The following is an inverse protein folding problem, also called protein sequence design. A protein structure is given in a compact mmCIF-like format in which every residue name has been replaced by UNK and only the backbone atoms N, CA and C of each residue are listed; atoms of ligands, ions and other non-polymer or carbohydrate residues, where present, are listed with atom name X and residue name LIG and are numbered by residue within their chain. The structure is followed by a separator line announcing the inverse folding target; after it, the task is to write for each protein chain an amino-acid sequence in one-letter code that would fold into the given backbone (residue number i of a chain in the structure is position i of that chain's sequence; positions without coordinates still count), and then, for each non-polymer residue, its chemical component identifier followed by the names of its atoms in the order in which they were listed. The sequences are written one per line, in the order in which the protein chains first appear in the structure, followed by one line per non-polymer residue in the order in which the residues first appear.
data_IF_388808217712
#
_entry.id   IF_388808217712
#
_cell.length_a   1.000
_cell.length_b   1.000
_cell.length_c   1.000
_cell.angle_alpha   90.00
_cell.angle_beta   90.00
_cell.angle_gamma   90.00
#
_symmetry.space_group_name_H-M   'P 1'
#
loop_
_entity.id
_entity.type
_entity.pdbx_description
1 polymer ?
#
# COMPACT_ATOMS: atom_id res chain seq x y z
N UNK A 1 -3.59 -47.77 2.23
CA UNK A 1 -2.67 -46.80 3.26
C UNK A 1 -3.56 -45.26 3.54
N UNK A 2 -3.51 -45.19 4.98
CA UNK A 2 -3.97 -44.31 5.60
C UNK A 2 -3.31 -42.95 5.82
N UNK A 3 -3.41 -41.63 5.78
CA UNK A 3 -2.68 -40.89 6.16
C UNK A 3 -3.76 -39.60 7.21
N UNK A 4 -3.67 -39.76 8.11
CA UNK A 4 -4.32 -39.53 8.92
C UNK A 4 -3.84 -37.88 9.39
N UNK A 5 -4.98 -37.16 9.28
CA UNK A 5 -5.48 -35.90 10.25
C UNK A 5 -3.72 -35.33 10.92
N UNK A 6 -4.13 -33.81 10.26
CA UNK A 6 -3.13 -33.04 11.20
C UNK A 6 -3.56 -31.85 11.30
N UNK A 7 -5.32 -31.74 11.75
CA UNK A 7 -5.58 -30.65 11.85
C UNK A 7 -4.50 -29.31 12.34
N UNK A 8 -4.39 -28.66 12.05
CA UNK A 8 -3.71 -26.73 11.91
C UNK A 8 -4.90 -25.63 11.90
N UNK A 9 -6.05 -25.61 12.94
CA UNK A 9 -7.01 -24.55 12.94
C UNK A 9 -6.06 -23.30 13.36
N UNK A 10 -5.80 -23.09 12.30
CA UNK A 10 -5.09 -21.37 12.66
C UNK A 10 -5.87 -20.73 12.99
N UNK A 11 -5.63 -19.90 13.95
CA UNK A 11 -6.69 -18.92 14.58
C UNK A 11 -7.47 -18.49 13.58
N UNK A 12 -8.80 -17.64 13.74
CA UNK A 12 -9.55 -17.15 12.91
C UNK A 12 -8.94 -15.62 12.48
N UNK A 13 -8.77 -15.60 11.10
CA UNK A 13 -8.62 -14.26 10.83
C UNK A 13 -9.53 -13.15 11.30
N UNK A 14 -10.63 -13.40 11.86
CA UNK A 14 -11.58 -13.12 12.28
C UNK A 14 -10.82 -11.11 13.61
N UNK A 15 -9.86 -12.45 14.30
CA UNK A 15 -9.68 -11.22 15.29
C UNK A 15 -8.32 -10.06 14.59
N UNK A 16 -7.79 -10.01 13.86
CA UNK A 16 -6.69 -9.35 13.33
C UNK A 16 -7.10 -8.55 12.44
N UNK A 17 -8.40 -8.19 12.14
CA UNK A 17 -8.73 -7.23 11.10
C UNK A 17 -8.19 -7.37 9.39
N UNK A 18 -8.54 -6.48 8.76
CA UNK A 18 -8.15 -6.78 7.43
C UNK A 18 -6.53 -6.43 7.31
N UNK A 19 -6.29 -6.89 6.45
CA UNK A 19 -4.92 -7.39 5.93
C UNK A 19 -4.58 -5.89 4.56
N UNK A 20 -3.33 -5.65 4.60
CA UNK A 20 -2.74 -5.01 3.18
C UNK A 20 -2.93 -5.25 2.43
N UNK A 21 -3.32 -6.53 2.03
CA UNK A 21 -3.39 -6.90 0.74
C UNK A 21 -5.19 -7.19 0.37
N UNK A 22 -5.65 -7.01 1.46
CA UNK A 22 -7.17 -7.80 1.85
C UNK A 22 -7.46 -6.42 1.43
N UNK A 23 -7.24 -4.86 1.95
CA UNK A 23 -7.59 -3.82 1.59
C UNK A 23 -7.12 -3.52 0.61
N UNK A 24 -6.58 -3.90 -0.34
CA UNK A 24 -6.61 -3.42 -1.62
C UNK A 24 -7.93 -4.09 -2.27
N UNK A 25 -7.70 -5.57 -2.14
CA UNK A 25 -8.71 -6.31 -3.08
C UNK A 25 -10.33 -5.91 -2.59
N UNK A 26 -10.76 -5.39 -1.54
CA UNK A 26 -11.80 -4.84 -1.16
C UNK A 26 -12.17 -3.06 -2.03
N UNK A 27 -11.14 -2.23 -1.91
CA UNK A 27 -10.90 -1.40 -2.71
C UNK A 27 -11.31 -1.23 -4.09
N UNK A 28 -10.76 -2.31 -4.51
CA UNK A 28 -10.64 -2.42 -6.02
C UNK A 28 -12.15 -3.07 -6.76
N UNK A 29 -12.36 -4.25 -5.87
CA UNK A 29 -13.78 -4.90 -5.72
C UNK A 29 -14.99 -4.09 -6.05
N UNK A 30 -15.21 -2.57 -4.72
CA UNK A 30 -15.96 -1.93 -4.84
C UNK A 30 -15.80 -0.72 -5.58
N UNK A 31 -14.56 0.37 -6.32
CA UNK A 31 -14.31 1.07 -6.82
C UNK A 31 -14.76 0.79 -8.79
N UNK A 32 -14.19 -0.29 -9.00
CA UNK A 32 -14.35 -1.18 -10.38
C UNK A 32 -13.79 -0.06 -11.49
N UNK A 33 -12.36 0.06 -10.87
CA UNK A 33 -11.92 1.07 -11.74
C UNK A 33 -11.01 0.65 -13.42
N UNK A 34 -11.23 1.61 -14.08
CA UNK A 34 -10.75 1.47 -15.27
C UNK A 34 -9.55 0.87 -15.51
N UNK A 35 -9.20 -0.45 -16.08
CA UNK A 35 -7.61 -1.13 -16.49
C UNK A 35 -6.72 -0.57 -16.20
N UNK A 36 -5.96 0.96 -17.02
CA UNK A 36 -5.25 1.61 -16.67
C UNK A 36 -5.19 2.00 -14.82
N UNK A 37 -6.16 2.86 -14.55
CA UNK A 37 -6.04 3.10 -12.82
C UNK A 37 -5.84 2.41 -12.15
N UNK A 38 -6.82 0.69 -12.46
CA UNK A 38 -6.27 -0.38 -11.31
C UNK A 38 -4.83 -1.11 -11.85
N UNK A 39 -4.11 -0.80 -12.81
CA UNK A 39 -2.56 -1.42 -12.71
C UNK A 39 -1.61 -0.73 -12.01
N UNK A 40 -1.94 0.88 -12.16
CA UNK A 40 -1.25 1.96 -11.50
C UNK A 40 -1.60 1.47 -9.96
N UNK A 41 -2.49 1.50 -9.39
CA UNK A 41 -3.07 1.08 -8.01
C UNK A 41 -2.33 -0.11 -7.33
N UNK A 42 -2.56 -1.08 -8.38
CA UNK A 42 -1.90 -1.88 -7.91
C UNK A 42 0.34 -2.22 -8.20
N UNK A 43 0.53 -1.48 -9.14
CA UNK A 43 2.03 -1.47 -9.05
C UNK A 43 2.49 -0.53 -7.54
N UNK A 44 1.60 0.35 -7.43
CA UNK A 44 2.01 1.53 -6.05
C UNK A 44 1.99 0.73 -4.85
N UNK A 45 0.99 -0.69 -5.00
CA UNK A 45 0.79 -1.00 -3.44
C UNK A 45 1.95 -2.16 -3.79
N UNK A 46 2.07 -3.00 -4.55
CA UNK A 46 3.53 -4.40 -4.98
C UNK A 46 4.54 -3.35 -4.24
N UNK A 47 4.64 -2.20 -4.48
CA UNK A 47 6.12 -1.71 -3.75
C UNK A 47 5.79 -1.28 -2.40
N UNK A 48 4.78 -1.08 -2.24
CA UNK A 48 4.34 -0.83 -0.75
C UNK A 48 4.23 -2.41 0.13
N UNK A 49 4.09 -3.13 -0.34
CA UNK A 49 3.84 -4.11 0.66
C UNK A 49 5.20 -4.98 0.39
N UNK A 50 6.02 -5.08 -0.72
CA UNK A 50 7.52 -5.24 -0.36
C UNK A 50 8.20 -4.78 0.93
N UNK A 51 7.51 -3.77 1.16
CA UNK A 51 8.43 -2.91 2.54
C UNK A 51 7.48 -3.57 3.71
N UNK A 52 6.27 -3.80 4.27
CA UNK A 52 5.51 -3.69 5.21
C UNK A 52 4.74 -5.27 5.26
N UNK A 53 5.11 -6.54 4.38
CA UNK A 53 4.39 -7.76 4.07
C UNK A 53 3.24 -6.87 3.62
N UNK A 54 2.25 -7.92 2.92
CA UNK A 54 0.90 -7.71 2.36
C UNK A 54 0.02 -8.42 3.00
N UNK A 55 0.58 -9.30 4.33
CA UNK A 55 -0.27 -10.57 5.26
C UNK A 55 -0.57 -9.32 6.52
N UNK A 56 0.43 -8.25 6.36
CA UNK A 56 0.15 -7.35 7.71
C UNK A 56 -1.03 -6.80 8.33
N UNK A 57 -1.49 -6.61 9.28
CA UNK A 57 -2.68 -6.35 9.73
C UNK A 57 -2.74 -4.73 9.10
N UNK A 58 -3.54 -4.10 8.03
CA UNK A 58 -3.71 -2.83 7.94
C UNK A 58 -3.62 -1.72 9.34
N UNK A 59 -3.89 -2.23 10.07
CA UNK A 59 -4.46 -0.83 11.21
C UNK A 59 -3.48 -1.08 11.96
N UNK A 60 -2.11 -2.02 11.92
CA UNK A 60 -0.90 -2.06 12.11
C UNK A 60 0.43 -0.99 11.44
N UNK A 61 -0.30 -0.38 10.35
CA UNK A 61 0.44 -0.03 9.36
C UNK A 61 0.53 1.75 9.99
N UNK A 62 2.09 1.88 10.09
CA UNK A 62 2.59 3.07 11.18
C UNK A 62 2.84 4.01 10.28
N UNK A 63 2.97 5.60 10.88
CA UNK A 63 3.81 6.50 10.09
C UNK A 63 5.52 6.36 9.48
N UNK A 64 5.59 5.16 10.86
CA UNK A 64 7.30 4.89 9.98
C UNK A 64 7.20 4.02 8.87
N UNK A 65 6.32 3.04 8.46
CA UNK A 65 6.13 2.03 6.78
C UNK A 65 6.27 2.89 6.16
N UNK A 66 4.85 4.36 6.19
CA UNK A 66 4.87 4.81 5.11
C UNK A 66 6.42 5.86 4.85
N UNK A 67 6.78 6.53 6.09
CA UNK A 67 8.31 6.78 5.98
C UNK A 67 9.59 6.17 4.83
N UNK A 68 9.10 4.97 5.14
CA UNK A 68 10.81 4.24 4.74
C UNK A 68 9.97 3.77 3.64
N UNK A 69 8.48 3.53 3.27
CA UNK A 69 7.94 4.00 1.46
C UNK A 69 8.34 4.93 0.58
N UNK A 70 7.99 6.40 1.36
CA UNK A 70 8.26 7.53 0.77
C UNK A 70 10.11 7.78 -0.03
N UNK A 71 10.78 6.90 1.36
CA UNK A 71 12.39 7.16 0.97
C UNK A 71 13.02 5.91 0.06
N UNK A 72 12.29 5.06 0.17
CA UNK A 72 12.25 3.72 -1.11
C UNK A 72 12.12 4.83 -2.27
N UNK A 73 10.81 5.26 -2.82
CA UNK A 73 10.31 5.94 -3.80
C UNK A 73 11.91 6.54 -4.10
N UNK A 74 11.65 7.75 -3.36
CA UNK A 74 12.46 8.73 -4.10
C UNK A 74 13.96 8.14 -4.06
N UNK A 75 14.74 7.03 -3.67
CA UNK A 75 15.61 6.02 -3.78
C UNK A 75 15.74 5.53 -5.40
N UNK A 76 14.15 5.06 -5.95
CA UNK A 76 14.03 4.12 -6.80
C UNK A 76 14.26 4.97 -8.41
N UNK A 77 15.09 4.28 -8.95
CA UNK A 77 15.52 4.30 -10.24
C UNK A 77 14.24 4.73 -11.24
N UNK A 78 13.94 5.76 -12.20
CA UNK A 78 13.45 5.97 -13.50
C UNK A 78 13.28 5.01 -14.94
N UNK A 79 12.51 4.28 -14.77
CA UNK A 79 12.45 3.16 -16.29
C UNK A 79 12.55 4.42 -17.00
N UNK A 80 11.61 5.61 -17.47
CA UNK A 80 11.55 6.49 -18.45
C UNK A 80 12.79 7.54 -18.21
N UNK A 81 13.97 7.45 -17.60
CA UNK A 81 14.72 8.28 -17.83
C UNK A 81 14.97 9.68 -18.22
N UNK A 82 14.43 10.66 -18.48
CA UNK A 82 14.23 11.90 -18.50
C UNK A 82 14.45 12.88 -17.38
N UNK A 83 14.74 12.31 -16.25
CA UNK A 83 15.46 12.81 -14.74
C UNK A 83 16.60 12.75 -15.47
N UNK A 84 17.36 13.70 -14.73
CA UNK A 84 18.75 13.87 -14.64
C UNK A 84 19.72 13.27 -13.71
N UNK A 85 18.90 12.87 -12.57
CA UNK A 85 19.64 12.01 -11.82
C UNK A 85 19.16 10.44 -12.00
N UNK A 86 18.38 9.97 -12.84
CA UNK A 86 17.71 8.91 -12.87
C UNK A 86 17.11 8.68 -12.29
N UNK A 87 16.48 9.43 -11.32
CA UNK A 87 15.18 8.65 -9.86
C UNK A 87 13.93 9.50 -10.34
N UNK A 88 12.96 8.66 -9.51
CA UNK A 88 11.73 9.15 -9.87
C UNK A 88 11.67 10.30 -9.16
N UNK A 89 10.48 11.19 -10.40
CA UNK A 89 10.45 12.31 -10.40
C UNK A 89 9.68 13.23 -8.59
N UNK A 90 9.55 14.43 -8.28
CA UNK A 90 8.83 14.41 -7.08
C UNK A 90 7.52 14.39 -7.31
N UNK A 91 6.79 14.48 -8.93
CA UNK A 91 5.58 14.44 -9.07
C UNK A 91 5.11 12.78 -8.97
N UNK A 92 5.73 12.22 -9.77
CA UNK A 92 5.60 10.50 -9.79
C UNK A 92 5.71 10.00 -8.00
N UNK A 93 6.51 10.51 -7.38
CA UNK A 93 6.59 10.22 -5.58
C UNK A 93 5.49 10.91 -5.10
N UNK A 94 4.56 11.73 -5.11
CA UNK A 94 3.33 12.45 -5.02
C UNK A 94 2.39 11.70 -5.22
N UNK A 95 2.28 11.08 -6.39
CA UNK A 95 1.94 10.38 -7.40
C UNK A 95 1.32 8.83 -6.54
N UNK A 96 2.05 8.22 -6.19
CA UNK A 96 2.32 6.83 -5.54
C UNK A 96 1.96 6.84 -4.28
N UNK A 97 2.61 7.82 -3.62
CA UNK A 97 1.99 7.83 -1.76
C UNK A 97 0.93 8.23 -1.59
N UNK A 98 -0.01 8.99 -2.62
CA UNK A 98 -1.54 9.43 -2.83
C UNK A 98 -2.19 8.60 -3.07
N UNK A 99 -2.13 7.23 -4.13
CA UNK A 99 -2.70 6.14 -4.05
C UNK A 99 -2.76 5.18 -3.12
N UNK A 100 -1.49 5.15 -2.25
CA UNK A 100 -1.99 4.49 -1.17
C UNK A 100 -2.50 5.00 0.30
N UNK A 101 -2.24 6.14 -0.03
CA UNK A 101 -3.34 7.43 0.87
C UNK A 101 -4.88 7.04 0.76
N UNK A 102 -5.20 7.14 -1.07
CA UNK A 102 -6.35 6.85 -0.96
C UNK A 102 -7.20 5.71 -0.85
N UNK A 103 -6.47 4.33 -0.71
CA UNK A 103 -6.90 3.14 0.03
C UNK A 103 -6.83 3.21 1.40
N UNK A 104 -6.29 3.67 2.14
CA UNK A 104 -5.62 3.76 3.17
C UNK A 104 -7.26 4.55 3.71
N UNK A 105 -7.66 5.50 2.89
CA UNK A 105 -8.98 6.56 3.47
C UNK A 105 -10.09 5.33 3.54
N UNK A 106 -10.16 5.07 2.40
CA UNK A 106 -11.10 3.76 1.82
C UNK A 106 -11.49 2.83 2.98
N UNK A 107 -10.23 2.25 3.47
CA UNK A 107 -10.04 1.66 4.87
C UNK A 107 -10.19 2.68 6.11
N UNK A 108 -10.56 3.86 6.23
CA UNK A 108 -11.36 4.61 7.56
C UNK A 108 -12.45 4.82 7.23
N UNK A 109 -12.72 4.98 5.67
CA UNK A 109 -14.65 5.10 5.65
C UNK A 109 -15.52 3.53 5.15
N UNK A 110 -14.92 2.76 5.57
CA UNK A 110 -15.64 1.35 5.96
C UNK A 110 -15.54 0.82 7.06
N UNK A 111 -14.91 1.60 8.10
CA UNK A 111 -14.45 1.13 9.43
C UNK A 111 -13.44 0.24 9.97
N UNK A 112 -12.88 0.11 8.82
CA UNK A 112 -11.56 -1.17 9.20
C UNK A 112 -10.10 -0.29 9.96
N UNK A 113 -10.28 0.64 9.74
CA UNK A 113 -9.13 1.97 10.09
C UNK A 113 -10.13 3.14 11.18
N UNK A 114 -9.27 3.35 12.52
CA UNK A 114 -9.49 4.28 12.88
C UNK A 114 -9.17 5.48 12.15
N UNK A 115 -7.41 5.82 11.44
CA UNK A 115 -7.20 6.83 10.75
C UNK A 115 -6.45 6.57 9.95
N UNK A 116 -5.94 7.17 8.93
CA UNK A 116 -5.10 6.62 7.81
C UNK A 116 -3.61 7.10 8.08
N UNK A 117 -2.52 6.04 8.28
CA UNK A 117 -1.51 6.28 8.26
C UNK A 117 -0.50 7.31 7.00
N UNK A 118 -1.28 7.58 6.02
CA UNK A 118 -0.36 8.31 5.22
C UNK A 118 -0.44 9.95 5.32
N UNK A 119 -1.30 9.95 5.81
CA UNK A 119 -1.97 11.51 6.32
C UNK A 119 -0.47 12.75 6.89
N UNK A 120 -0.41 13.43 6.05
CA UNK A 120 0.61 14.57 6.57
C UNK A 120 1.89 13.81 5.61
N UNK A 121 1.73 12.54 4.82
CA UNK A 121 3.27 12.44 4.98
C UNK A 121 3.39 12.18 2.97
N UNK A 122 2.26 12.37 2.17
CA UNK A 122 2.01 12.80 1.10
C UNK A 122 2.63 14.49 0.34
N UNK A 123 2.53 14.95 1.60
CA UNK A 123 3.37 16.48 0.66
C UNK A 123 4.68 16.56 0.54
N UNK A 124 5.35 16.73 -0.58
CA UNK A 124 6.74 16.45 -0.95
C UNK A 124 6.98 17.94 -1.52
N UNK A 125 7.75 18.74 -0.70
CA UNK A 125 8.30 19.89 -0.67
C UNK A 125 9.14 20.60 -1.89
N UNK A 126 8.97 20.93 -3.05
CA UNK A 126 9.70 21.75 -3.75
C UNK A 126 10.53 22.39 -2.87
N UNK A 127 11.90 22.00 -3.21
CA UNK A 127 13.41 23.00 -2.75
C UNK A 127 13.75 24.10 -3.15
N UNK A 128 13.33 24.96 -2.58
CA UNK A 128 13.84 26.43 -2.85
C UNK A 128 14.73 26.43 -2.91
#
# INVERSE_FOLDING_TARGET
MKRTKGEIAGERQEEQGITVDGLLDAYLAERKLGSKSEFEVRAAFRRFTAIVGGDKPAREVSKADCRAYKSSLLAAPSNRSLSKDGRLSPVSVKKLLGICATVFRYGVGQGHLDTNPFEGITRVVRGV
#
